data_IF_226905421020
#
_entry.id   IF_226905421020
#
_cell.length_a   1.000
_cell.length_b   1.000
_cell.length_c   1.000
_cell.angle_alpha   90.00
_cell.angle_beta   90.00
_cell.angle_gamma   90.00
#
_symmetry.space_group_name_H-M   'P 1'
#
loop_
_entity.id
_entity.type
_entity.pdbx_description
1 polymer ?
#
# COMPACT_ATOMS: atom_id res chain seq x y z
N UNK A 1 17.04 6.10 -59.27
CA UNK A 1 15.50 5.59 -58.68
C UNK A 1 15.98 4.28 -58.69
N UNK A 2 14.71 3.46 -58.14
CA UNK A 2 15.06 1.93 -58.20
C UNK A 2 15.48 1.08 -57.18
N UNK A 3 16.15 0.50 -56.77
CA UNK A 3 16.23 -0.38 -56.23
C UNK A 3 16.08 -1.37 -55.34
N UNK A 4 14.92 -0.44 -54.75
CA UNK A 4 14.67 -0.59 -53.35
C UNK A 4 13.07 -1.40 -53.60
N UNK A 5 12.94 -2.35 -54.41
CA UNK A 5 11.59 -2.96 -54.61
C UNK A 5 11.60 -4.37 -55.09
N UNK A 6 12.76 -5.00 -54.51
CA UNK A 6 12.50 -6.59 -55.07
C UNK A 6 13.25 -7.52 -53.84
N UNK A 7 12.83 -6.80 -52.45
CA UNK A 7 12.42 -8.07 -50.93
C UNK A 7 11.47 -7.69 -50.63
N UNK A 8 10.60 -7.15 -51.23
CA UNK A 8 9.01 -7.52 -50.87
C UNK A 8 8.95 -8.45 -50.75
N UNK A 9 9.04 -9.30 -49.17
CA UNK A 9 8.56 -10.48 -48.87
C UNK A 9 7.31 -10.19 -47.82
N UNK A 10 6.03 -9.61 -48.47
CA UNK A 10 5.24 -9.36 -47.76
C UNK A 10 4.83 -9.95 -46.47
N UNK A 11 5.10 -11.12 -46.70
CA UNK A 11 5.05 -12.27 -45.74
C UNK A 11 5.79 -12.00 -44.62
N UNK A 12 7.20 -11.42 -44.39
CA UNK A 12 7.88 -10.90 -43.38
C UNK A 12 6.87 -9.67 -42.29
N UNK A 13 6.37 -8.65 -43.35
CA UNK A 13 6.08 -7.19 -42.51
C UNK A 13 4.55 -8.34 -41.44
N UNK A 14 3.92 -9.18 -42.22
CA UNK A 14 2.95 -10.19 -41.56
C UNK A 14 3.58 -10.78 -40.32
N UNK A 15 4.97 -11.42 -40.58
CA UNK A 15 5.17 -12.27 -39.24
C UNK A 15 6.01 -11.56 -38.25
N UNK A 16 6.52 -10.23 -38.81
CA UNK A 16 6.92 -9.22 -37.33
C UNK A 16 5.91 -8.70 -36.82
N UNK A 17 5.12 -8.80 -37.73
CA UNK A 17 4.02 -8.07 -36.46
C UNK A 17 3.25 -8.82 -35.42
N UNK A 18 2.95 -10.48 -36.14
CA UNK A 18 2.72 -11.36 -34.88
C UNK A 18 3.90 -11.86 -34.13
N UNK A 19 5.25 -11.82 -34.43
CA UNK A 19 6.23 -12.22 -33.38
C UNK A 19 5.92 -11.05 -32.25
N UNK A 20 6.09 -9.35 -32.68
CA UNK A 20 6.00 -8.32 -31.70
C UNK A 20 4.48 -8.22 -30.87
N UNK A 21 3.28 -9.15 -31.36
CA UNK A 21 2.10 -9.27 -30.49
C UNK A 21 2.45 -10.38 -29.56
N UNK A 22 3.15 -11.60 -29.72
CA UNK A 22 3.38 -12.50 -29.04
C UNK A 22 4.75 -11.96 -28.19
N UNK A 23 5.35 -11.30 -28.76
CA UNK A 23 6.41 -10.71 -27.35
C UNK A 23 5.67 -9.71 -26.32
N UNK A 24 5.22 -8.68 -26.94
CA UNK A 24 4.17 -8.15 -25.85
C UNK A 24 3.09 -8.74 -24.94
N UNK A 25 2.50 -9.98 -25.06
CA UNK A 25 1.80 -10.79 -24.91
C UNK A 25 2.25 -11.08 -23.66
N UNK A 26 3.79 -12.36 -23.76
CA UNK A 26 4.40 -12.54 -22.87
C UNK A 26 5.03 -11.31 -21.99
N UNK A 27 5.60 -10.24 -22.26
CA UNK A 27 5.75 -9.11 -21.51
C UNK A 27 5.05 -9.21 -20.44
N UNK A 28 3.73 -8.29 -21.22
CA UNK A 28 2.25 -8.09 -20.51
C UNK A 28 2.51 -9.08 -19.28
N UNK A 29 2.49 -10.64 -19.75
CA UNK A 29 2.10 -11.71 -18.85
C UNK A 29 3.20 -11.80 -17.62
N UNK A 30 4.12 -11.47 -17.95
CA UNK A 30 5.46 -11.42 -16.98
C UNK A 30 5.35 -10.09 -16.35
N UNK A 31 5.23 -8.71 -16.64
CA UNK A 31 4.54 -7.53 -15.93
C UNK A 31 3.65 -7.97 -14.74
N UNK A 32 2.84 -8.87 -15.28
CA UNK A 32 1.06 -8.77 -14.73
C UNK A 32 1.20 -10.07 -13.67
N UNK A 33 1.96 -10.75 -13.66
CA UNK A 33 2.97 -11.89 -12.33
C UNK A 33 3.42 -11.42 -11.62
N UNK A 34 4.59 -9.83 -11.65
CA UNK A 34 5.15 -9.13 -10.88
C UNK A 34 4.27 -7.98 -10.29
N UNK A 35 3.29 -7.79 -11.14
CA UNK A 35 2.52 -6.47 -10.43
C UNK A 35 1.49 -7.03 -9.55
N UNK A 36 1.36 -8.13 -8.96
CA UNK A 36 0.38 -8.84 -8.63
C UNK A 36 1.56 -9.15 -7.42
N UNK A 37 2.73 -9.59 -7.32
CA UNK A 37 3.53 -8.99 -5.61
C UNK A 37 4.00 -8.04 -5.78
N UNK A 38 3.53 -6.90 -6.59
CA UNK A 38 3.51 -5.10 -5.64
C UNK A 38 2.03 -4.77 -5.56
N UNK A 39 0.83 -5.50 -5.41
CA UNK A 39 0.11 -5.45 -4.11
C UNK A 39 0.58 -4.87 -2.78
N UNK A 40 2.06 -4.29 -3.28
CA UNK A 40 1.99 -2.93 -1.76
C UNK A 40 0.68 -2.55 -1.40
N UNK A 41 -0.23 -2.75 -0.93
CA UNK A 41 -1.13 -1.80 -0.73
C UNK A 41 -0.14 -0.86 0.49
N UNK A 42 0.38 0.42 0.07
CA UNK A 42 1.21 0.57 0.97
C UNK A 42 -0.71 1.97 1.79
N UNK A 43 -0.91 1.27 2.27
CA UNK A 43 -1.77 2.11 3.23
C UNK A 43 -1.16 2.79 4.50
N UNK A 44 -0.39 3.82 4.06
CA UNK A 44 -0.05 5.07 4.55
C UNK A 44 0.98 4.55 5.57
N UNK A 45 2.08 5.13 5.13
CA UNK A 45 3.76 5.13 6.56
C UNK A 45 2.90 6.02 7.10
N UNK A 46 1.85 6.96 7.58
CA UNK A 46 1.82 7.83 8.29
C UNK A 46 0.86 7.35 9.27
N UNK A 47 -0.18 6.42 9.66
CA UNK A 47 -1.14 6.11 10.22
C UNK A 47 -0.13 5.31 11.69
N UNK A 48 0.19 6.16 12.31
CA UNK A 48 0.48 5.75 13.39
C UNK A 48 -0.13 5.45 15.15
N UNK A 49 -0.29 4.19 15.12
CA UNK A 49 -1.18 3.58 16.46
C UNK A 49 -0.40 3.11 17.88
N UNK A 50 -1.01 3.96 18.34
CA UNK A 50 0.07 3.69 19.90
C UNK A 50 -0.74 3.20 20.70
N UNK A 51 -0.33 2.10 21.04
CA UNK A 51 -1.05 1.28 22.03
C UNK A 51 -0.09 1.95 23.77
N UNK A 52 -1.05 2.12 24.79
CA UNK A 52 -0.48 1.55 26.16
C UNK A 52 -0.82 0.73 26.98
N UNK A 53 -0.37 0.64 28.05
CA UNK A 53 -1.13 -0.37 28.94
C UNK A 53 -0.38 0.96 30.44
N UNK A 54 -1.82 0.45 31.22
CA UNK A 54 -1.63 1.52 32.37
C UNK A 54 -2.05 0.80 33.27
N UNK A 55 -1.28 0.63 34.45
CA UNK A 55 -1.85 0.29 35.57
C UNK A 55 -2.38 1.25 36.41
N UNK A 56 -3.88 1.45 36.89
CA UNK A 56 -4.46 2.09 37.48
C UNK A 56 -4.15 1.50 39.22
N UNK A 57 -4.66 2.36 39.98
CA UNK A 57 -4.14 2.23 41.39
C UNK A 57 -5.99 1.34 42.06
N UNK A 58 -5.69 0.80 42.56
CA UNK A 58 -6.52 -0.52 42.88
C UNK A 58 -7.92 0.37 43.46
N UNK A 59 -7.98 1.36 44.58
CA UNK A 59 -9.04 1.85 45.01
C UNK A 59 -9.45 3.34 43.83
N UNK A 60 -9.25 3.22 42.64
CA UNK A 60 -9.99 3.93 41.57
C UNK A 60 -11.05 3.55 41.44
N UNK A 61 -12.74 4.39 41.28
CA UNK A 61 -13.74 4.39 40.55
C UNK A 61 -13.54 4.28 38.94
N UNK A 62 -14.23 3.10 38.76
CA UNK A 62 -14.53 3.02 37.01
C UNK A 62 -14.55 4.50 36.27
N UNK A 63 -15.57 5.43 36.91
CA UNK A 63 -15.67 6.93 36.49
C UNK A 63 -14.27 7.45 36.07
N UNK A 64 -13.03 7.69 37.53
CA UNK A 64 -12.02 8.53 37.41
C UNK A 64 -10.93 7.68 36.34
N UNK A 65 -11.27 6.36 36.52
CA UNK A 65 -10.49 5.41 34.95
C UNK A 65 -10.46 6.26 33.41
N UNK A 66 -12.03 6.72 33.77
CA UNK A 66 -12.60 6.74 32.04
C UNK A 66 -12.25 8.23 31.93
N UNK A 67 -12.61 8.84 32.44
CA UNK A 67 -11.83 10.17 32.77
C UNK A 67 -10.39 10.19 32.64
N UNK A 68 -9.54 9.35 33.01
CA UNK A 68 -8.04 9.68 33.02
C UNK A 68 -7.59 8.99 31.44
N UNK A 69 -8.51 7.97 31.32
CA UNK A 69 -8.28 7.16 29.47
C UNK A 69 -8.30 8.56 28.57
N UNK A 70 -9.78 9.46 28.77
CA UNK A 70 -10.19 10.61 27.90
C UNK A 70 -9.23 11.65 27.65
N UNK A 71 -8.11 12.17 29.11
CA UNK A 71 -7.45 12.87 29.29
C UNK A 71 -6.47 12.48 27.98
N UNK A 72 -5.66 11.63 28.33
CA UNK A 72 -4.72 10.95 28.01
C UNK A 72 -4.55 10.95 26.95
N UNK A 73 -6.09 10.50 26.31
CA UNK A 73 -6.55 10.54 24.88
C UNK A 73 -6.50 11.34 23.98
N UNK A 74 -6.68 12.47 25.21
CA UNK A 74 -7.43 14.13 24.13
C UNK A 74 -5.60 14.76 24.36
N UNK A 75 -4.83 14.50 25.04
CA UNK A 75 -3.41 15.41 25.12
C UNK A 75 -2.52 14.43 23.92
N UNK A 76 -2.80 13.44 23.96
CA UNK A 76 -1.61 12.39 22.55
C UNK A 76 -2.33 13.14 21.53
N UNK A 77 -3.99 12.94 21.14
CA UNK A 77 -4.14 13.59 20.01
C UNK A 77 -4.04 15.33 19.43
N UNK A 78 -3.93 15.94 20.77
CA UNK A 78 -3.68 17.39 20.46
C UNK A 78 -2.47 17.83 20.30
N UNK A 79 -1.24 16.88 20.75
CA UNK A 79 0.40 17.28 21.01
C UNK A 79 0.88 16.58 19.40
N UNK A 80 0.22 15.16 19.19
CA UNK A 80 0.78 14.21 17.64
C UNK A 80 -0.06 14.01 16.78
N UNK A 81 -0.37 14.73 15.60
CA UNK A 81 -1.55 14.95 14.85
C UNK A 81 -1.61 14.07 13.87
N UNK A 82 -0.25 13.33 13.96
CA UNK A 82 -0.12 11.81 13.17
C UNK A 82 -0.46 10.51 13.83
N UNK A 83 -0.32 10.54 15.21
CA UNK A 83 -1.31 9.46 16.04
C UNK A 83 -2.86 9.37 15.47
N UNK A 84 -3.62 8.72 14.33
CA UNK A 84 -4.89 8.35 14.51
C UNK A 84 -5.45 7.84 15.34
N UNK A 85 -4.50 6.47 16.07
CA UNK A 85 -5.61 5.85 16.85
C UNK A 85 -4.42 5.22 18.27
N UNK A 86 -4.98 5.78 19.20
CA UNK A 86 -4.99 5.53 20.68
C UNK A 86 -6.08 4.31 21.40
N UNK A 87 -5.04 3.49 21.62
CA UNK A 87 -5.63 2.26 22.46
C UNK A 87 -5.37 2.37 23.67
N UNK A 88 -5.55 2.50 25.00
CA UNK A 88 -5.74 2.05 26.43
C UNK A 88 -6.39 1.65 27.00
N UNK A 89 -5.58 0.47 27.35
CA UNK A 89 -5.63 -1.04 27.99
C UNK A 89 -5.46 -0.94 29.61
N UNK A 90 -6.42 -0.83 30.79
CA UNK A 90 -5.99 -1.08 32.01
C UNK A 90 -5.69 -2.26 32.40
N UNK A 91 -4.70 -2.49 32.93
CA UNK A 91 -3.69 -3.93 33.83
C UNK A 91 -4.92 -3.83 35.07
#
# INVERSE_FOLDING_TARGET
MSLSHSLQIPELDGLASVIVGVLLVFVSFILARESRSLLSTYQSPEDVILMLIIDFKDDLDTEYITEAITRIRTRIKTEFQFIHYVIIQPE
#
